data_IF_897322354208
#
_entry.id   IF_897322354208
#
_cell.length_a   1.000
_cell.length_b   1.000
_cell.length_c   1.000
_cell.angle_alpha   90.00
_cell.angle_beta   90.00
_cell.angle_gamma   90.00
#
_symmetry.space_group_name_H-M   'P 1'
#
loop_
_entity.id
_entity.type
_entity.pdbx_description
1 polymer ?
#
# COMPACT_ATOMS: atom_id res chain seq x y z
N UNK A 1 8.82 -13.48 -14.40
CA UNK A 1 8.98 -11.92 -14.56
C UNK A 1 9.69 -11.51 -12.79
N UNK A 2 11.11 -11.28 -12.56
CA UNK A 2 11.55 -10.87 -10.92
C UNK A 2 11.09 -9.57 -10.61
N UNK A 3 10.80 -9.37 -9.20
CA UNK A 3 10.19 -8.02 -8.92
C UNK A 3 10.19 -7.43 -8.22
N UNK A 4 9.83 -5.99 -8.17
CA UNK A 4 10.18 -5.60 -6.70
C UNK A 4 10.76 -5.73 -5.65
N UNK A 5 9.70 -6.96 -4.84
CA UNK A 5 10.24 -7.46 -3.69
C UNK A 5 10.60 -8.54 -3.77
N UNK A 6 11.93 -9.03 -3.47
CA UNK A 6 12.85 -10.08 -3.18
C UNK A 6 12.17 -11.27 -2.56
N UNK A 7 11.31 -10.96 -1.24
CA UNK A 7 11.20 -11.60 -0.69
C UNK A 7 9.91 -12.50 -0.89
N UNK A 8 9.34 -12.20 -2.16
CA UNK A 8 8.44 -12.57 -3.09
C UNK A 8 8.81 -12.54 -4.48
N UNK A 9 9.54 -13.25 -5.09
CA UNK A 9 9.92 -13.56 -6.31
C UNK A 9 8.58 -13.76 -7.15
N UNK A 10 8.80 -13.38 -8.57
CA UNK A 10 7.61 -13.37 -9.28
C UNK A 10 6.33 -12.42 -9.24
N UNK A 11 6.28 -11.69 -8.31
CA UNK A 11 5.12 -10.90 -7.77
C UNK A 11 5.36 -9.30 -8.15
N UNK A 12 4.35 -8.54 -8.37
CA UNK A 12 4.47 -7.06 -8.87
C UNK A 12 4.04 -6.49 -8.07
N UNK A 13 3.69 -5.13 -6.96
CA UNK A 13 2.97 -4.20 -6.45
C UNK A 13 2.91 -3.42 -7.92
N UNK A 14 1.08 -3.07 -8.17
CA UNK A 14 0.13 -2.55 -8.62
C UNK A 14 -0.45 -1.39 -7.67
N UNK A 15 -0.31 -0.33 -7.99
CA UNK A 15 -1.20 0.76 -6.73
C UNK A 15 -2.03 1.04 -7.80
N UNK A 16 -3.76 1.64 -7.82
CA UNK A 16 -3.97 2.53 -8.64
C UNK A 16 -4.50 4.07 -7.35
N UNK A 17 -4.15 4.84 -8.86
CA UNK A 17 -4.07 6.41 -8.04
C UNK A 17 -5.35 7.32 -8.66
N UNK A 18 -5.47 8.08 -8.02
CA UNK A 18 -7.07 8.72 -8.26
C UNK A 18 -8.29 8.13 -8.84
N UNK A 19 -8.22 6.89 -8.03
CA UNK A 19 -9.88 6.38 -8.24
C UNK A 19 -10.65 6.92 -7.86
N UNK A 20 -11.54 6.57 -8.11
CA UNK A 20 -12.88 7.56 -8.08
C UNK A 20 -13.74 6.45 -6.88
N UNK A 21 -13.81 7.59 -5.43
CA UNK A 21 -14.72 6.53 -4.80
C UNK A 21 -16.13 6.72 -4.44
N UNK A 22 -16.75 7.82 -5.72
CA UNK A 22 -17.63 8.01 -5.51
C UNK A 22 -18.59 7.80 -6.64
N UNK A 23 -18.20 6.85 -7.90
CA UNK A 23 -18.63 6.42 -9.02
C UNK A 23 -18.65 4.80 -8.90
N UNK A 24 -19.64 3.99 -8.87
CA UNK A 24 -19.62 2.20 -8.86
C UNK A 24 -18.35 2.25 -10.43
N UNK A 25 -17.45 1.37 -9.77
CA UNK A 25 -16.54 0.57 -10.94
C UNK A 25 -17.25 -0.07 -12.20
N UNK A 26 -16.81 -0.29 -13.25
CA UNK A 26 -17.34 -1.02 -14.10
C UNK A 26 -17.67 -2.15 -13.66
N UNK A 27 -18.46 -3.08 -14.02
CA UNK A 27 -19.07 -4.65 -14.07
C UNK A 27 -18.02 -5.41 -13.97
N UNK A 28 -17.04 -5.36 -15.26
CA UNK A 28 -15.93 -5.63 -14.91
C UNK A 28 -14.71 -6.27 -13.71
N UNK A 29 -14.61 -4.40 -13.23
CA UNK A 29 -13.78 -4.24 -12.43
C UNK A 29 -14.38 -4.49 -10.52
N UNK A 30 -16.12 -4.66 -10.80
CA UNK A 30 -16.53 -4.64 -9.47
C UNK A 30 -16.38 -6.25 -9.50
N UNK A 31 -16.66 -7.21 -10.25
CA UNK A 31 -16.34 -8.62 -10.03
C UNK A 31 -15.07 -9.18 -9.82
N UNK A 32 -14.04 -8.49 -10.37
CA UNK A 32 -12.20 -8.58 -10.21
C UNK A 32 -12.06 -8.25 -8.96
N UNK A 33 -12.68 -7.24 -8.23
CA UNK A 33 -12.39 -6.35 -7.04
C UNK A 33 -13.58 -7.58 -5.77
N UNK A 34 -14.49 -7.99 -6.05
CA UNK A 34 -15.26 -9.01 -5.02
C UNK A 34 -14.17 -10.34 -5.00
N UNK A 35 -13.94 -11.04 -6.62
CA UNK A 35 -13.18 -12.00 -6.26
C UNK A 35 -11.45 -12.05 -5.69
N UNK A 36 -11.14 -10.94 -5.39
CA UNK A 36 -9.57 -10.53 -4.66
C UNK A 36 -10.06 -10.14 -3.12
N UNK A 37 -11.19 -9.74 -3.08
CA UNK A 37 -11.69 -9.43 -1.23
C UNK A 37 -11.96 -10.95 -1.06
N UNK A 38 -12.77 -12.04 -1.61
CA UNK A 38 -13.14 -12.86 -1.19
C UNK A 38 -11.97 -13.94 -0.96
N UNK A 39 -10.80 -13.41 -1.76
CA UNK A 39 -10.02 -14.72 -1.68
C UNK A 39 -8.53 -14.35 -0.46
N UNK A 40 -8.93 -12.85 -0.16
CA UNK A 40 -8.00 -12.49 0.94
C UNK A 40 -8.77 -13.14 2.44
N UNK A 41 -10.13 -12.52 2.34
CA UNK A 41 -11.05 -12.83 3.41
C UNK A 41 -11.25 -14.63 4.13
N UNK A 42 -10.83 -15.41 2.54
CA UNK A 42 -10.62 -16.56 3.39
C UNK A 42 -9.33 -16.77 3.75
N UNK A 43 -8.03 -15.90 3.00
CA UNK A 43 -6.84 -16.73 3.70
C UNK A 43 -6.74 -16.02 4.97
N UNK A 44 -7.28 -14.68 5.59
CA UNK A 44 -7.43 -13.84 6.96
C UNK A 44 -8.15 -15.18 7.82
N UNK A 45 -9.24 -15.85 7.60
CA UNK A 45 -9.98 -17.03 8.06
C UNK A 45 -9.30 -18.17 8.53
N UNK A 46 -8.35 -18.15 7.65
CA UNK A 46 -7.13 -19.49 7.99
C UNK A 46 -5.77 -19.26 8.83
N UNK A 47 -5.90 -17.94 8.43
CA UNK A 47 -4.47 -17.14 9.60
C UNK A 47 -5.37 -16.91 10.77
N UNK A 48 -5.90 -16.41 11.15
CA UNK A 48 -6.83 -16.38 12.62
C UNK A 48 -7.12 -17.61 12.88
N UNK A 49 -7.32 -18.74 12.18
CA UNK A 49 -7.77 -20.11 13.19
C UNK A 49 -6.19 -20.95 13.01
N UNK A 50 -5.32 -20.54 12.28
CA UNK A 50 -3.73 -21.25 12.59
C UNK A 50 -3.16 -20.53 13.54
N UNK A 51 -3.65 -18.88 13.82
CA UNK A 51 -2.97 -18.74 15.41
C UNK A 51 -3.93 -18.82 16.42
N UNK A 52 -5.35 -18.84 16.53
CA UNK A 52 -6.01 -19.63 17.75
C UNK A 52 -5.56 -20.82 18.27
N UNK A 53 -5.15 -21.79 17.37
CA UNK A 53 -4.79 -23.05 17.32
C UNK A 53 -3.77 -23.15 18.23
N UNK A 54 -2.69 -22.23 17.43
CA UNK A 54 -1.67 -21.83 17.91
C UNK A 54 -1.13 -21.44 19.38
N UNK A 55 -2.13 -20.54 19.45
CA UNK A 55 -2.01 -19.49 21.04
C UNK A 55 -2.89 -20.35 22.46
N UNK A 56 -4.17 -21.41 21.62
CA UNK A 56 -4.83 -22.20 22.70
C UNK A 56 -4.25 -23.40 23.06
N UNK A 57 -2.97 -24.03 22.04
CA UNK A 57 -1.62 -24.72 22.82
C UNK A 57 -1.02 -23.85 23.67
N UNK A 58 -0.31 -22.74 23.59
CA UNK A 58 0.05 -21.91 24.56
C UNK A 58 -0.42 -21.74 25.55
N UNK A 59 -1.65 -21.97 26.11
CA UNK A 59 -2.77 -21.99 26.73
C UNK A 59 -3.73 -20.33 27.05
N UNK A 60 -3.24 -20.13 25.62
CA UNK A 60 -4.46 -18.95 25.71
C UNK A 60 -5.29 -19.29 24.53
N UNK A 61 -6.56 -19.93 24.95
CA UNK A 61 -8.28 -19.91 24.56
C UNK A 61 -8.84 -18.95 24.14
N UNK A 62 -8.76 -18.49 22.86
CA UNK A 62 -9.53 -17.51 22.33
C UNK A 62 -11.04 -17.80 21.61
N UNK A 63 -11.90 -17.17 21.66
CA UNK A 63 -12.91 -17.53 20.66
C UNK A 63 -12.95 -15.86 19.08
N UNK A 64 -11.40 -15.59 19.13
CA UNK A 64 -11.04 -14.96 18.16
C UNK A 64 -11.77 -15.75 16.78
N UNK A 65 -12.49 -14.77 15.80
CA UNK A 65 -12.67 -15.30 14.21
C UNK A 65 -11.97 -14.25 13.61
N UNK A 66 -11.78 -14.38 12.34
CA UNK A 66 -11.84 -13.19 11.04
C UNK A 66 -12.99 -12.21 11.09
N UNK A 67 -14.72 -12.57 11.38
CA UNK A 67 -15.54 -12.25 11.44
C UNK A 67 -15.37 -11.34 12.31
N UNK A 68 -15.45 -11.56 13.85
CA UNK A 68 -15.19 -10.54 14.89
C UNK A 68 -14.33 -10.11 15.05
N UNK A 69 -12.93 -9.85 14.53
CA UNK A 69 -12.18 -9.19 14.49
C UNK A 69 -12.00 -8.12 13.30
N UNK A 70 -12.74 -8.40 12.55
CA UNK A 70 -13.21 -7.30 11.64
C UNK A 70 -14.62 -6.63 11.88
N UNK A 71 -15.52 -7.20 12.51
CA UNK A 71 -16.32 -5.88 13.26
C UNK A 71 -15.95 -5.68 14.34
N UNK A 72 -14.73 -5.68 15.19
CA UNK A 72 -14.53 -4.90 16.24
C UNK A 72 -13.47 -3.82 15.58
N UNK A 73 -12.72 -4.15 14.18
CA UNK A 73 -12.07 -2.81 13.86
C UNK A 73 -13.19 -1.91 13.13
N UNK A 74 -14.06 -2.33 12.53
CA UNK A 74 -15.02 -1.69 12.39
C UNK A 74 -16.37 -0.73 13.46
N UNK A 75 -15.98 -1.35 14.31
CA UNK A 75 -16.77 -0.33 15.52
C UNK A 75 -16.02 0.63 15.63
N UNK A 76 -14.53 0.06 16.35
CA UNK A 76 -13.19 1.06 16.42
C UNK A 76 -13.17 2.27 15.76
N UNK A 77 -13.52 1.74 14.23
CA UNK A 77 -13.12 3.03 13.43
C UNK A 77 -14.52 3.72 12.92
N UNK A 78 -15.79 3.44 13.81
CA UNK A 78 -17.17 3.97 12.90
C UNK A 78 -17.24 3.79 11.86
N UNK A 79 -17.00 2.83 11.31
CA UNK A 79 -17.41 2.58 9.45
C UNK A 79 -18.25 1.17 9.49
N UNK A 80 -19.12 1.38 7.89
CA UNK A 80 -19.38 -0.16 8.15
C UNK A 80 -18.64 -0.94 7.79
N UNK A 81 -19.18 -2.30 8.18
CA UNK A 81 -18.04 -3.79 8.34
C UNK A 81 -17.46 -4.22 6.74
N UNK A 82 -18.45 -3.68 5.65
CA UNK A 82 -17.91 -3.88 4.30
C UNK A 82 -16.83 -3.48 3.96
N UNK A 83 -16.57 -2.43 4.43
CA UNK A 83 -15.28 -1.19 4.45
C UNK A 83 -14.03 -1.51 4.81
N UNK A 84 -14.30 -2.94 5.61
CA UNK A 84 -13.42 -3.74 6.56
C UNK A 84 -12.53 -4.32 5.42
N UNK A 85 -11.35 -4.42 5.26
CA UNK A 85 -10.43 -5.37 4.31
C UNK A 85 -9.52 -5.77 5.72
N UNK A 86 -9.84 -6.87 6.37
CA UNK A 86 -8.32 -7.55 7.00
C UNK A 86 -7.10 -7.82 6.54
N UNK A 87 -5.99 -6.98 7.45
CA UNK A 87 -5.09 -7.66 7.68
C UNK A 87 -4.07 -8.15 8.41
N UNK A 88 -3.05 -8.43 8.09
CA UNK A 88 -2.20 -9.32 9.84
C UNK A 88 -1.97 -8.21 10.75
N UNK A 89 -1.81 -6.78 10.57
CA UNK A 89 -1.89 -6.02 11.56
C UNK A 89 -3.16 -6.10 12.38
N UNK A 90 -4.18 -6.44 11.83
CA UNK A 90 -5.46 -6.21 12.58
C UNK A 90 -5.60 -7.60 12.99
N UNK A 91 -5.19 -8.56 13.10
CA UNK A 91 -5.11 -10.00 13.36
C UNK A 91 -3.94 -10.15 14.41
N UNK A 92 -3.03 -9.13 13.90
CA UNK A 92 -1.96 -9.66 15.27
C UNK A 92 -2.54 -8.39 16.32
N UNK A 93 -3.15 -7.31 16.11
CA UNK A 93 -3.28 -6.74 17.16
C UNK A 93 -4.95 -7.18 18.26
N UNK A 94 -5.76 -8.13 17.93
CA UNK A 94 -6.44 -8.67 18.32
C UNK A 94 -5.64 -9.77 19.03
N UNK A 95 -5.04 -10.56 18.60
CA UNK A 95 -4.41 -11.67 19.44
C UNK A 95 -2.96 -11.07 20.78
N UNK A 96 -2.82 -9.82 20.17
CA UNK A 96 -2.11 -9.14 21.67
C UNK A 96 -3.45 -8.57 22.71
N UNK A 97 -4.21 -8.31 22.36
CA UNK A 97 -5.22 -7.46 22.90
C UNK A 97 -5.93 -8.88 24.08
N UNK A 98 -6.15 -9.82 23.31
CA UNK A 98 -6.98 -11.19 24.04
C UNK A 98 -5.79 -11.49 25.08
N UNK A 99 -4.51 -11.51 24.60
CA UNK A 99 -3.44 -11.88 25.79
C UNK A 99 -3.49 -10.84 26.83
N UNK A 100 -3.54 -9.44 26.51
CA UNK A 100 -2.95 -8.85 27.46
C UNK A 100 -4.58 -8.64 28.33
N UNK A 101 -5.56 -9.16 27.92
CA UNK A 101 -6.67 -9.53 28.69
C UNK A 101 -6.83 -10.70 29.48
N UNK A 102 -6.42 -11.27 28.91
CA UNK A 102 -6.68 -12.68 29.79
C UNK A 102 -5.50 -13.16 30.36
N UNK A 103 -4.58 -12.59 30.18
CA UNK A 103 -3.00 -13.45 31.26
C UNK A 103 -2.50 -11.91 31.77
N UNK A 104 -2.18 -12.55 33.15
CA UNK A 104 -1.29 -11.56 33.87
C UNK A 104 -0.13 -11.08 33.68
N UNK A 105 0.40 -9.94 33.86
CA UNK A 105 1.63 -9.44 33.00
C UNK A 105 2.85 -10.13 33.26
N UNK A 106 3.07 -10.83 34.00
CA UNK A 106 4.02 -11.77 34.60
C UNK A 106 4.30 -13.25 34.05
N UNK A 107 3.32 -13.15 32.94
CA UNK A 107 2.95 -14.80 32.75
C UNK A 107 2.94 -14.30 31.13
N UNK A 108 2.74 -13.48 30.55
CA UNK A 108 2.55 -12.96 29.13
C UNK A 108 3.65 -13.48 28.66
N UNK A 109 5.13 -13.62 28.81
CA UNK A 109 6.13 -13.32 28.02
C UNK A 109 6.47 -15.10 28.31
N UNK A 110 5.93 -16.16 28.81
CA UNK A 110 5.92 -17.05 29.00
C UNK A 110 4.57 -17.63 27.78
N UNK A 111 3.65 -17.13 27.82
CA UNK A 111 2.59 -17.68 26.39
C UNK A 111 2.77 -17.61 25.32
N UNK A 112 3.72 -15.96 24.84
CA UNK A 112 3.91 -15.69 23.88
C UNK A 112 5.52 -16.55 23.12
N UNK A 113 6.23 -17.15 24.54
CA UNK A 113 7.24 -17.86 24.03
C UNK A 113 7.05 -19.23 23.40
N UNK A 114 5.52 -19.52 24.55
CA UNK A 114 5.33 -21.02 24.18
C UNK A 114 4.79 -20.61 22.61
N UNK A 115 3.67 -19.91 22.10
CA UNK A 115 3.14 -19.71 20.93
C UNK A 115 4.14 -19.80 20.15
N UNK A 116 5.53 -19.01 20.22
CA UNK A 116 6.67 -18.75 19.22
C UNK A 116 7.34 -20.14 18.97
N UNK A 117 7.16 -21.23 19.74
CA UNK A 117 8.08 -22.23 20.13
C UNK A 117 9.66 -21.60 20.24
N UNK A 118 9.91 -21.11 20.94
CA UNK A 118 11.00 -19.69 21.76
C UNK A 118 11.12 -18.90 22.26
N UNK A 119 11.93 -18.26 22.72
CA UNK A 119 12.37 -17.36 23.32
C UNK A 119 11.41 -15.85 22.66
N UNK A 120 10.19 -15.10 23.39
CA UNK A 120 9.47 -14.11 23.15
C UNK A 120 10.58 -12.99 23.34
N UNK A 121 11.03 -12.03 22.07
CA UNK A 121 11.72 -10.56 22.62
C UNK A 121 11.37 -9.15 22.80
N UNK A 122 9.94 -9.28 22.62
CA UNK A 122 9.46 -7.80 22.54
C UNK A 122 9.13 -7.59 24.53
N UNK A 123 9.20 -6.78 24.90
CA UNK A 123 8.66 -6.24 26.05
C UNK A 123 7.10 -6.36 26.11
N UNK A 124 6.86 -7.08 26.95
CA UNK A 124 5.06 -7.30 27.09
C UNK A 124 4.43 -6.04 27.37
N UNK A 125 5.13 -4.89 28.18
CA UNK A 125 4.14 -3.37 27.74
C UNK A 125 4.56 -2.60 26.96
N UNK A 126 5.00 -3.08 26.01
CA UNK A 126 4.59 -2.51 25.13
C UNK A 126 3.84 -3.17 23.50
N UNK A 127 2.28 -2.74 23.43
CA UNK A 127 1.75 -3.61 22.73
C UNK A 127 2.12 -3.53 21.25
N UNK A 128 2.36 -2.81 20.56
CA UNK A 128 3.04 -2.68 19.00
C UNK A 128 3.98 -3.43 19.19
N UNK A 129 5.46 -3.46 19.24
CA UNK A 129 6.30 -4.90 19.97
C UNK A 129 5.86 -5.91 19.86
N UNK A 130 4.47 -6.36 20.68
CA UNK A 130 4.55 -7.52 20.34
C UNK A 130 3.71 -8.04 19.28
N UNK A 131 2.95 -6.80 18.88
CA UNK A 131 1.87 -7.58 17.53
C UNK A 131 3.34 -7.38 16.51
N UNK A 132 4.26 -6.92 16.47
CA UNK A 132 5.19 -7.04 15.31
C UNK A 132 6.06 -8.18 15.77
N UNK A 133 6.23 -8.76 17.00
CA UNK A 133 6.35 -9.73 17.03
C UNK A 133 5.54 -10.90 16.44
N UNK A 134 4.15 -11.88 16.69
CA UNK A 134 3.64 -12.27 16.51
C UNK A 134 3.65 -12.28 14.74
N UNK A 135 3.72 -11.09 14.05
CA UNK A 135 3.41 -10.93 12.45
C UNK A 135 4.87 -11.74 11.70
N UNK A 136 5.94 -11.63 12.94
CA UNK A 136 7.22 -11.83 12.29
C UNK A 136 7.67 -12.80 12.32
N UNK A 137 6.92 -13.69 13.70
CA UNK A 137 7.01 -14.91 14.22
C UNK A 137 6.53 -15.74 13.87
N UNK A 138 4.89 -15.69 13.80
CA UNK A 138 3.86 -16.45 13.26
C UNK A 138 3.36 -16.62 11.96
N UNK A 139 3.18 -15.44 11.09
CA UNK A 139 2.25 -14.83 10.02
C UNK A 139 3.36 -14.48 8.65
N UNK A 140 4.39 -14.61 8.57
CA UNK A 140 5.48 -14.10 7.73
C UNK A 140 5.68 -15.48 6.37
N UNK A 141 6.26 -15.80 5.73
CA UNK A 141 6.47 -16.90 4.46
C UNK A 141 7.61 -17.69 5.58
N UNK A 142 6.77 -19.07 5.80
CA UNK A 142 7.51 -20.05 6.45
C UNK A 142 7.28 -19.63 7.79
N UNK A 143 6.45 -19.53 8.09
CA UNK A 143 5.84 -19.23 9.91
C UNK A 143 4.73 -20.44 9.84
N UNK A 144 4.15 -20.67 11.46
CA UNK A 144 3.45 -21.80 11.08
C UNK A 144 1.87 -21.20 10.72
N UNK A 145 1.81 -20.09 10.76
CA UNK A 145 0.03 -19.01 10.83
C UNK A 145 0.32 -18.70 9.17
N UNK A 146 1.34 -18.80 8.72
CA UNK A 146 1.11 -18.34 7.09
C UNK A 146 0.77 -19.35 5.98
N UNK A 147 -0.36 -18.39 5.47
CA UNK A 147 -1.17 -18.72 4.66
C UNK A 147 -1.04 -18.15 3.55
N UNK A 148 -0.49 -18.44 2.22
CA UNK A 148 -0.12 -17.41 0.72
C UNK A 148 -1.31 -16.92 0.48
N UNK A 149 -0.84 -15.61 -0.41
CA UNK A 149 -1.40 -14.67 -0.92
C UNK A 149 -2.00 -15.23 -2.41
N UNK A 150 -3.20 -15.40 -2.74
CA UNK A 150 -3.63 -15.49 -3.89
C UNK A 150 -3.62 -14.17 -4.93
N UNK A 151 -2.36 -14.09 -5.44
CA UNK A 151 -2.20 -12.50 -6.10
C UNK A 151 -3.12 -12.76 -7.48
N UNK A 152 -3.89 -12.08 -8.13
CA UNK A 152 -4.70 -11.92 -9.03
C UNK A 152 -3.41 -11.13 -9.97
N UNK A 153 -3.59 -11.48 -11.13
CA UNK A 153 -2.60 -11.56 -12.98
C UNK A 153 -2.21 -9.85 -12.93
N UNK A 154 -1.48 -9.42 -13.70
CA UNK A 154 -0.88 -8.19 -13.87
C UNK A 154 -1.99 -7.84 -14.39
N UNK A 155 -2.57 -7.91 -15.44
CA UNK A 155 -3.45 -7.90 -16.96
C UNK A 155 -5.02 -7.35 -16.14
N UNK A 156 -5.01 -8.69 -14.93
CA UNK A 156 -6.35 -8.37 -14.03
C UNK A 156 -6.86 -6.81 -13.31
N UNK A 157 -5.34 -6.99 -12.45
CA UNK A 157 -4.78 -5.78 -11.61
C UNK A 157 -5.21 -4.86 -11.92
N UNK A 158 -4.22 -4.49 -13.52
CA UNK A 158 -4.24 -3.00 -14.48
C UNK A 158 -5.67 -2.63 -14.74
N UNK A 159 -6.62 -3.96 -15.43
CA UNK A 159 -7.69 -3.26 -15.15
C UNK A 159 -8.95 -3.22 -14.10
N UNK A 160 -8.93 -4.06 -13.34
CA UNK A 160 -9.49 -3.32 -12.02
C UNK A 160 -9.46 -1.99 -11.51
N UNK A 161 -8.16 -1.28 -11.74
CA UNK A 161 -7.48 0.25 -11.70
C UNK A 161 -8.13 1.04 -12.49
N UNK A 162 -7.95 0.79 -13.93
CA UNK A 162 -8.81 1.46 -14.56
C UNK A 162 -10.70 1.25 -14.70
N UNK A 163 -11.16 0.33 -14.64
CA UNK A 163 -12.44 0.27 -14.24
C UNK A 163 -12.52 0.74 -13.57
N UNK A 164 -11.92 1.04 -12.72
CA UNK A 164 -12.30 2.04 -10.68
C UNK A 164 -11.96 3.33 -11.24
N UNK A 165 -11.99 4.08 -12.39
CA UNK A 165 -11.41 5.48 -12.38
C UNK A 165 -10.05 5.87 -12.51
N UNK A 166 -9.15 4.99 -12.00
CA UNK A 166 -7.69 5.43 -11.60
C UNK A 166 -6.72 5.40 -12.37
N UNK A 167 -5.55 5.80 -12.19
CA UNK A 167 -4.24 5.69 -12.76
C UNK A 167 -3.06 4.43 -12.27
N UNK A 168 -3.07 3.23 -13.41
CA UNK A 168 -2.56 2.37 -12.95
C UNK A 168 -0.97 2.85 -12.56
N UNK A 169 -0.36 2.65 -11.30
CA UNK A 169 1.12 3.61 -10.52
C UNK A 169 1.82 1.98 -9.72
N UNK A 170 3.15 2.13 -10.33
CA UNK A 170 4.04 1.47 -10.05
C UNK A 170 4.83 1.72 -8.66
N UNK A 171 4.72 1.30 -7.73
CA UNK A 171 5.57 1.76 -6.27
C UNK A 171 7.01 1.15 -6.37
N UNK A 172 7.94 1.92 -6.57
CA UNK A 172 9.42 1.95 -6.18
C UNK A 172 10.07 1.87 -5.24
N UNK A 173 10.83 0.50 -5.09
CA UNK A 173 11.23 0.54 -4.26
C UNK A 173 12.73 0.97 -3.33
N UNK A 174 13.60 0.58 -4.65
CA UNK A 174 15.24 0.65 -4.30
C UNK A 174 15.78 0.52 -3.35
N UNK A 175 16.16 1.70 -2.76
CA UNK A 175 16.91 0.70 -1.28
C UNK A 175 16.22 0.47 -0.31
N UNK A 176 14.66 0.48 -0.52
CA UNK A 176 13.84 0.13 0.46
C UNK A 176 13.47 -0.98 0.38
N UNK A 177 14.10 -1.66 -0.53
CA UNK A 177 14.55 -3.34 -0.59
C UNK A 177 16.02 -3.70 -0.32
N UNK A 178 16.12 -4.75 0.48
CA UNK A 178 17.33 -5.28 0.99
C UNK A 178 17.64 -6.82 0.47
N UNK A 179 18.61 -6.96 -0.28
CA UNK A 179 18.94 -6.29 -1.11
C UNK A 179 18.33 -5.48 -2.24
N UNK A 180 18.70 -4.23 -2.93
CA UNK A 180 17.74 -3.84 -4.01
C UNK A 180 17.33 -4.81 -4.89
N UNK A 181 15.88 -4.73 -5.47
CA UNK A 181 15.83 -5.64 -6.19
C UNK A 181 16.31 -5.17 -7.82
N UNK A 182 16.94 -6.13 -8.46
CA UNK A 182 18.14 -5.99 -9.82
C UNK A 182 16.81 -5.84 -10.89
N UNK A 183 16.14 -5.98 -10.33
CA UNK A 183 15.16 -6.06 -11.96
C UNK A 183 14.44 -4.14 -11.90
N UNK A 184 14.50 -3.36 -10.34
CA UNK A 184 14.71 -2.06 -10.32
C UNK A 184 15.79 -1.23 -10.95
N UNK A 185 17.50 -1.94 -11.07
CA UNK A 185 18.43 -0.89 -11.56
C UNK A 185 18.53 -1.94 -12.54
N UNK A 186 19.26 -0.57 -13.41
CA UNK A 186 19.83 0.51 -13.21
C UNK A 186 18.09 1.38 -13.37
N UNK A 187 18.20 2.54 -12.78
CA UNK A 187 17.32 3.71 -12.88
C UNK A 187 16.60 3.77 -14.37
N UNK A 188 17.13 3.96 -15.59
CA UNK A 188 16.45 4.51 -16.73
C UNK A 188 16.26 3.00 -16.99
N UNK A 189 16.78 2.01 -16.47
CA UNK A 189 15.82 0.32 -17.48
C UNK A 189 14.96 0.33 -16.82
N UNK A 190 14.66 0.61 -15.41
CA UNK A 190 13.42 0.65 -14.77
C UNK A 190 12.09 1.29 -15.56
N UNK A 191 12.67 2.80 -15.79
CA UNK A 191 11.95 3.26 -16.02
C UNK A 191 11.48 2.99 -18.01
N UNK A 192 12.25 2.29 -18.63
CA UNK A 192 11.48 1.68 -19.87
C UNK A 192 10.85 0.74 -19.66
N UNK A 193 11.17 -0.58 -18.49
CA UNK A 193 10.13 -1.69 -18.10
C UNK A 193 8.65 -0.72 -17.76
N UNK A 194 8.91 0.08 -17.02
CA UNK A 194 7.43 0.61 -16.47
C UNK A 194 7.08 0.89 -17.85
N UNK A 195 7.32 1.88 -18.61
CA UNK A 195 6.56 2.16 -19.50
C UNK A 195 6.11 1.10 -20.69
N UNK A 196 7.11 0.16 -20.51
CA UNK A 196 6.47 -1.41 -21.29
C UNK A 196 5.54 -2.28 -20.60
N UNK A 197 5.17 -1.47 -19.83
CA UNK A 197 3.81 -2.61 -18.67
C UNK A 197 2.51 -1.15 -19.04
N UNK A 198 2.66 -0.27 -19.80
CA UNK A 198 1.63 0.68 -20.00
C UNK A 198 1.76 1.99 -18.84
N UNK A 199 2.27 2.14 -17.81
CA UNK A 199 2.26 2.54 -16.61
C UNK A 199 3.13 3.80 -16.74
N UNK A 200 2.26 5.36 -16.40
CA UNK A 200 2.68 6.38 -16.61
C UNK A 200 3.24 7.56 -15.18
N UNK A 201 2.63 6.56 -14.10
CA UNK A 201 3.08 7.19 -12.67
C UNK A 201 3.72 6.18 -11.69
N UNK A 202 4.70 6.76 -11.13
CA UNK A 202 5.52 6.02 -9.98
C UNK A 202 5.45 6.55 -9.02
N UNK A 203 5.40 5.42 -7.87
CA UNK A 203 5.94 6.15 -6.32
C UNK A 203 6.70 5.81 -5.81
N UNK A 204 7.55 6.71 -5.44
CA UNK A 204 8.68 6.20 -4.63
C UNK A 204 8.48 6.73 -3.36
N UNK A 205 9.29 6.12 -2.46
CA UNK A 205 9.09 6.08 -0.38
C UNK A 205 10.04 6.78 -0.53
N UNK A 206 10.85 8.29 0.06
CA UNK A 206 11.61 8.36 0.50
C UNK A 206 12.45 8.36 1.27
N UNK A 207 11.33 7.64 2.50
CA UNK A 207 11.80 7.86 3.85
C UNK A 207 12.41 6.49 3.90
N UNK A 208 12.67 5.44 2.97
CA UNK A 208 13.40 4.20 2.78
C UNK A 208 14.43 4.38 1.82
N UNK A 209 14.72 5.90 1.31
CA UNK A 209 15.57 5.85 0.08
C UNK A 209 16.60 6.83 0.65
N UNK A 210 18.37 6.60 0.27
CA UNK A 210 19.08 7.82 0.53
C UNK A 210 18.56 9.06 -0.50
N UNK A 211 18.86 10.38 -0.10
CA UNK A 211 18.37 11.46 -0.81
C UNK A 211 19.17 11.36 -2.36
N UNK A 212 20.54 10.72 -2.30
CA UNK A 212 21.05 10.34 -4.17
C UNK A 212 20.18 9.31 -4.80
N UNK A 213 19.64 8.73 -4.00
CA UNK A 213 18.72 7.30 -4.81
C UNK A 213 17.70 7.77 -5.26
N UNK A 214 16.61 9.09 -4.69
CA UNK A 214 15.09 9.48 -4.83
C UNK A 214 15.76 10.28 -6.11
N UNK A 215 17.01 11.13 -6.01
CA UNK A 215 17.27 12.17 -7.15
C UNK A 215 17.66 11.48 -8.26
N UNK A 216 18.26 10.14 -8.05
CA UNK A 216 18.52 9.26 -9.40
C UNK A 216 17.10 8.51 -10.19
N UNK A 217 16.39 8.27 -9.26
CA UNK A 217 14.94 7.55 -9.91
C UNK A 217 14.72 8.75 -10.61
N UNK A 218 14.74 9.73 -9.52
CA UNK A 218 12.95 11.00 -10.12
C UNK A 218 13.90 11.51 -11.13
N UNK A 219 15.07 11.73 -11.37
CA UNK A 219 15.94 12.56 -12.62
C UNK A 219 15.17 11.36 -14.15
N UNK A 220 15.31 10.06 -13.56
CA UNK A 220 15.26 8.52 -15.06
C UNK A 220 14.01 8.75 -15.30
N UNK A 221 12.73 8.94 -14.31
CA UNK A 221 11.48 8.98 -14.53
C UNK A 221 11.10 10.42 -15.58
N UNK A 222 11.66 11.11 -14.70
CA UNK A 222 10.94 12.47 -15.49
C UNK A 222 11.74 12.80 -17.26
N UNK A 223 12.78 12.24 -17.48
CA UNK A 223 13.76 12.14 -18.40
C UNK A 223 12.59 11.22 -19.33
N UNK A 224 11.76 9.81 -19.33
CA UNK A 224 11.13 9.02 -19.65
C UNK A 224 9.63 9.34 -19.56
N UNK A 225 9.18 10.73 -18.96
CA UNK A 225 7.81 11.43 -19.23
C UNK A 225 7.09 10.41 -18.12
N UNK A 226 7.54 9.87 -17.00
CA UNK A 226 6.28 9.07 -16.42
C UNK A 226 6.82 10.24 -15.13
N UNK A 227 5.53 10.47 -14.30
CA UNK A 227 5.31 10.82 -13.08
C UNK A 227 5.56 10.65 -12.12
N UNK A 228 6.47 10.69 -10.98
CA UNK A 228 6.41 10.08 -9.89
C UNK A 228 6.00 11.14 -8.45
N UNK A 229 5.42 10.15 -7.90
CA UNK A 229 5.27 10.55 -6.51
C UNK A 229 5.39 10.18 -5.06
N UNK A 230 5.24 11.09 -4.38
CA UNK A 230 6.14 10.85 -3.25
C UNK A 230 5.11 9.69 -2.13
N UNK A 231 5.33 8.49 -1.48
CA UNK A 231 4.94 7.39 -0.53
C UNK A 231 4.98 7.85 0.61
N UNK A 232 4.37 7.73 1.72
CA UNK A 232 5.52 8.17 3.26
C UNK A 232 5.10 7.23 3.99
N UNK A 233 4.44 5.83 3.92
CA UNK A 233 4.34 4.22 4.03
C UNK A 233 3.48 4.42 5.31
N UNK A 234 2.73 5.17 5.85
CA UNK A 234 1.95 5.29 6.62
C UNK A 234 1.10 3.97 6.94
N UNK A 235 1.23 3.21 7.32
CA UNK A 235 0.78 1.70 7.66
C UNK A 235 1.34 1.08 8.66
N UNK A 236 1.36 1.58 9.92
CA UNK A 236 0.99 1.39 10.82
C UNK A 236 0.66 2.21 12.29
N UNK A 237 0.50 2.14 13.64
CA UNK A 237 0.00 3.46 14.34
C UNK A 237 1.25 4.30 14.79
N UNK A 238 2.47 4.09 14.10
CA UNK A 238 3.74 4.93 14.49
C UNK A 238 3.54 6.54 13.40
N UNK A 239 3.85 7.84 14.32
CA UNK A 239 3.47 8.80 13.41
C UNK A 239 4.55 9.35 13.32
N UNK A 240 4.27 8.82 11.79
CA UNK A 240 5.19 9.47 10.39
C UNK A 240 5.03 10.88 10.10
N UNK A 241 6.25 11.61 10.11
CA UNK A 241 5.76 13.28 9.03
C UNK A 241 4.72 12.63 7.96
N UNK A 242 3.97 13.53 7.78
CA UNK A 242 3.18 13.77 6.66
C UNK A 242 4.21 14.52 5.63
N UNK A 243 4.91 14.86 5.65
CA UNK A 243 5.82 15.77 4.67
C UNK A 243 7.22 14.70 4.48
N UNK A 244 7.24 14.34 3.12
CA UNK A 244 8.00 12.70 3.06
C UNK A 244 9.76 13.58 3.11
N UNK A 245 10.47 12.42 4.12
CA UNK A 245 11.68 12.86 3.72
C UNK A 245 12.48 11.93 3.62
N UNK A 246 13.78 11.70 3.51
CA UNK A 246 14.54 10.46 3.41
C UNK A 246 14.93 9.59 3.92
N UNK A 247 15.70 8.45 3.97
CA UNK A 247 16.44 7.98 4.86
C UNK A 247 17.06 8.20 6.14
N UNK A 248 18.10 9.39 5.71
CA UNK A 248 18.69 10.30 6.97
C UNK A 248 17.91 11.25 7.36
N UNK A 249 16.56 11.67 7.31
CA UNK A 249 16.07 12.55 8.13
C UNK A 249 15.84 14.15 7.19
N UNK A 250 16.31 14.29 6.09
CA UNK A 250 16.42 15.31 5.09
C UNK A 250 15.51 15.28 4.39
N UNK A 251 15.29 16.45 3.83
CA UNK A 251 13.99 16.78 2.64
C UNK A 251 14.65 16.44 1.33
N UNK A 252 13.29 15.68 0.62
CA UNK A 252 14.20 15.78 -0.67
C UNK A 252 14.51 16.93 -1.80
N UNK A 253 15.16 16.87 -2.72
CA UNK A 253 15.81 17.96 -3.10
C UNK A 253 14.59 18.79 -3.59
N UNK A 254 14.93 20.35 -3.91
CA UNK A 254 13.48 20.62 -4.65
C UNK A 254 13.01 20.33 -6.17
N UNK A 255 14.17 20.05 -6.33
CA UNK A 255 13.66 19.27 -8.01
C UNK A 255 12.72 17.84 -7.83
N UNK A 256 13.12 17.14 -6.94
CA UNK A 256 11.88 15.66 -6.38
C UNK A 256 10.87 16.72 -5.75
N UNK A 257 10.86 17.24 -5.15
CA UNK A 257 9.60 17.88 -4.38
C UNK A 257 8.68 18.59 -5.21
N UNK A 258 9.26 19.75 -6.18
CA UNK A 258 8.33 19.58 -7.41
C UNK A 258 7.83 19.04 -8.41
N UNK A 259 8.81 17.90 -8.93
CA UNK A 259 7.82 16.07 -9.02
C UNK A 259 7.10 15.89 -8.48
N UNK A 260 6.69 15.58 -7.15
CA UNK A 260 6.00 14.89 -6.62
C UNK A 260 5.03 15.66 -6.49
N UNK A 261 4.81 17.35 -6.48
CA UNK A 261 3.59 17.95 -6.44
C UNK A 261 2.87 17.99 -7.93
N UNK A 262 3.98 18.02 -9.15
CA UNK A 262 3.37 17.84 -10.10
C UNK A 262 2.31 16.88 -10.13
N UNK A 263 3.06 15.81 -10.07
CA UNK A 263 1.96 14.25 -10.03
C UNK A 263 1.01 14.27 -9.73
N UNK A 264 1.37 14.81 -8.14
CA UNK A 264 -0.19 15.10 -7.22
C UNK A 264 -0.93 15.65 -7.74
N UNK A 265 -0.85 16.97 -8.25
CA UNK A 265 -1.68 17.49 -8.94
C UNK A 265 -2.21 17.22 -10.69
N UNK A 266 -1.66 16.12 -11.20
CA UNK A 266 -2.44 15.81 -12.27
C UNK A 266 -3.00 14.59 -11.99
N UNK A 267 -3.04 13.73 -10.79
CA UNK A 267 -3.81 12.69 -10.07
C UNK A 267 -4.79 13.40 -9.84
N UNK A 268 -4.87 14.73 -8.90
CA UNK A 268 -5.82 15.30 -8.32
C UNK A 268 -7.04 15.91 -9.70
N UNK A 269 -6.77 15.85 -10.66
CA UNK A 269 -7.18 16.81 -11.97
C UNK A 269 -7.50 15.32 -12.84
N UNK A 270 -7.04 14.36 -12.78
CA UNK A 270 -7.62 13.15 -13.42
C UNK A 270 -8.63 12.66 -12.78
N UNK A 271 -8.84 12.12 -10.86
CA UNK A 271 -9.85 12.07 -10.37
C UNK A 271 -10.92 12.94 -10.28
N UNK A 272 -11.03 13.73 -10.27
CA UNK A 272 -12.21 14.94 -10.99
C UNK A 272 -12.86 15.19 -12.09
N UNK A 273 -11.94 14.94 -13.08
CA UNK A 273 -12.45 14.76 -14.52
C UNK A 273 -13.56 13.23 -14.87
N UNK A 274 -12.35 11.96 -14.24
CA UNK A 274 -13.04 11.04 -14.32
C UNK A 274 -14.76 10.73 -13.08
N UNK A 275 -14.27 11.60 -12.04
CA UNK A 275 -15.39 11.43 -11.05
C UNK A 275 -16.69 12.30 -12.21
N UNK A 276 -16.79 13.67 -12.92
CA UNK A 276 -17.28 14.31 -14.16
C UNK A 276 -17.53 13.46 -15.17
N UNK A 277 -17.62 12.16 -15.41
CA UNK A 277 -17.42 11.93 -16.42
C UNK A 277 -16.65 12.58 -17.99
N UNK A 278 -15.44 13.13 -17.48
CA UNK A 278 -14.37 14.15 -18.45
C UNK A 278 -13.25 12.88 -18.78
N UNK A 279 -12.93 12.98 -19.81
CA UNK A 279 -11.34 12.13 -20.01
C UNK A 279 -10.49 12.98 -19.29
N UNK A 280 -9.42 11.68 -18.55
CA UNK A 280 -8.64 12.05 -17.42
C UNK A 280 -7.34 11.98 -17.92
N UNK A 281 -6.62 12.22 -17.38
CA UNK A 281 -4.51 11.76 -17.82
C UNK A 281 -4.56 10.74 -18.71
N UNK A 282 -5.31 9.55 -18.51
CA UNK A 282 -5.27 8.20 -19.02
C UNK A 282 -6.66 7.61 -19.13
N UNK A 283 -7.13 7.04 -20.20
CA UNK A 283 -8.19 6.28 -20.70
C UNK A 283 -8.46 5.11 -19.67
N UNK A 284 -9.96 4.32 -20.27
CA UNK A 284 -10.03 3.24 -19.68
C UNK A 284 -9.14 1.84 -20.32
N UNK A 285 -8.36 1.87 -20.80
CA UNK A 285 -7.30 1.28 -21.73
C UNK A 285 -5.76 1.70 -21.17
N UNK A 286 -5.77 2.89 -20.32
CA UNK A 286 -4.74 2.99 -20.03
C UNK A 286 -3.65 3.92 -21.00
N UNK A 287 -4.02 4.84 -21.75
CA UNK A 287 -3.61 5.20 -23.29
C UNK A 287 -3.37 6.81 -22.20
N UNK A 288 -2.77 7.44 -22.58
CA UNK A 288 -2.46 8.94 -22.40
C UNK A 288 -3.59 9.36 -22.76
N UNK A 289 -4.58 10.42 -22.37
CA UNK A 289 -5.00 11.80 -23.63
C UNK A 289 -4.66 11.75 -24.60
N UNK A 290 -5.40 11.49 -25.58
CA UNK A 290 -4.17 12.45 -26.88
C UNK A 290 -4.67 13.44 -27.29
N UNK A 291 -5.87 14.25 -26.32
CA UNK A 291 -6.25 15.79 -26.65
C UNK A 291 -4.79 16.67 -26.19
N UNK A 292 -3.57 16.80 -26.66
CA UNK A 292 -2.43 17.41 -26.20
C UNK A 292 -1.91 16.94 -27.31
N UNK A 293 -0.57 18.31 -27.70
CA UNK A 293 -0.08 17.93 -28.94
C UNK A 293 0.96 17.39 -28.32
N UNK A 294 1.56 17.42 -27.30
CA UNK A 294 3.08 16.39 -26.49
C UNK A 294 2.70 16.22 -25.13
N UNK A 295 3.65 15.30 -24.91
CA UNK A 295 3.15 15.32 -22.80
C UNK A 295 3.71 16.08 -22.18
N UNK A 296 4.73 16.91 -22.67
CA UNK A 296 4.78 17.85 -21.58
C UNK A 296 3.52 19.53 -21.51
N UNK A 297 3.24 19.48 -22.20
CA UNK A 297 1.72 20.27 -23.17
C UNK A 297 0.92 19.45 -22.00
N UNK A 298 0.28 18.19 -22.09
CA UNK A 298 -0.45 17.70 -21.49
C UNK A 298 -0.60 17.36 -19.64
N UNK A 299 0.93 16.80 -19.09
CA UNK A 299 1.42 17.36 -17.91
C UNK A 299 1.15 18.31 -17.26
N UNK A 300 1.68 19.49 -17.78
CA UNK A 300 1.09 20.97 -17.47
C UNK A 300 -0.05 21.28 -17.41
N UNK A 301 -0.75 21.15 -18.16
CA UNK A 301 -2.40 21.07 -18.11
C UNK A 301 -3.12 20.90 -17.00
N UNK A 302 -2.84 19.46 -16.94
CA UNK A 302 -3.51 18.27 -15.64
C UNK A 302 -2.96 18.92 -14.38
N UNK A 303 -1.68 19.61 -14.66
CA UNK A 303 -1.03 19.89 -12.90
C UNK A 303 -1.31 21.30 -12.58
N UNK A 304 -1.53 22.16 -13.83
CA UNK A 304 -2.11 23.70 -13.39
C UNK A 304 -3.90 23.10 -12.88
N UNK A 305 -5.21 22.45 -13.73
CA UNK A 305 -6.06 22.11 -13.00
C UNK A 305 -6.31 21.66 -11.80
N UNK A 306 -4.89 20.71 -11.54
CA UNK A 306 -4.53 19.92 -10.13
C UNK A 306 -4.72 20.84 -9.24
N UNK A 307 -3.82 21.42 -9.32
CA UNK A 307 -3.84 22.83 -8.22
C UNK A 307 -4.63 23.80 -8.34
N UNK A 308 -4.96 24.37 -8.98
CA UNK A 308 -6.48 24.94 -8.52
C UNK A 308 -7.34 24.24 -7.99
N UNK A 309 -7.86 23.20 -8.34
CA UNK A 309 -8.88 21.93 -6.90
C UNK A 309 -8.29 21.98 -5.95
N UNK A 310 -6.70 21.67 -5.59
CA UNK A 310 -6.14 21.68 -4.35
C UNK A 310 -6.48 22.77 -3.50
N UNK A 311 -6.06 24.29 -4.09
CA UNK A 311 -6.23 25.61 -3.06
C UNK A 311 -7.48 25.59 -3.35
N UNK A 312 -8.25 25.65 -3.77
CA UNK A 312 -9.88 25.53 -3.95
C UNK A 312 -10.32 24.54 -2.69
N UNK A 313 -10.20 22.76 -2.37
CA UNK A 313 -10.29 22.56 -1.21
C UNK A 313 -9.73 22.92 0.15
N UNK A 314 -8.63 23.72 -0.19
CA UNK A 314 -7.77 23.91 1.34
C UNK A 314 -8.41 25.13 1.64
N UNK A 315 -9.05 26.25 0.90
CA UNK A 315 -9.71 27.11 1.34
C UNK A 315 -11.03 27.15 1.95
N UNK A 316 -11.72 25.66 1.10
CA UNK A 316 -12.98 25.28 2.22
C UNK A 316 -12.99 24.44 3.52
N UNK A 317 -11.78 24.33 3.51
CA UNK A 317 -11.59 23.30 4.81
C UNK A 317 -10.65 24.06 6.14
N UNK A 318 -10.75 25.14 5.83
CA UNK A 318 -10.41 26.23 6.51
C UNK A 318 -11.61 27.09 7.44
N UNK A 319 -12.22 27.12 7.21
CA UNK A 319 -14.24 27.89 7.33
C UNK A 319 -14.48 26.72 8.62
#
# INVERSE_FOLDING_TARGET
MKVNDPANPGRIYLCGKGVDPFAAPTARAGALAARARDADEARMRSMVSLLADGFTAAGLGTALTAENIAEEVAERAGCPREWVVLQERHVAMAFQEALFRAVAPERRQDVLSSAFGGPAAASTTHPIAVQDEIRSRLMKAGRPAFVPESPVSFDDAYRLILGSGGIPCYPTLADGASPVCPWEEPPDALARRVLDMGIHVTELIPNRNAPAVVDAYVAAFRRAGILVMAGTEHNTRQRIPLEPRCADGSLPSADARAEFWEATCVVAAHQHLRASGQPGFVDGRGELNPGFPDGPSRTRWFSELGADLIGAASRVGAR
#
